data_IF_106682973416
#
_entry.id   IF_106682973416
#
_cell.length_a   1.000
_cell.length_b   1.000
_cell.length_c   1.000
_cell.angle_alpha   90.00
_cell.angle_beta   90.00
_cell.angle_gamma   90.00
#
_symmetry.space_group_name_H-M   'P 1'
#
loop_
_entity.id
_entity.type
_entity.pdbx_description
1 polymer ?
#
# COMPACT_ATOMS: atom_id res chain seq x y z
N UNK A 1 -21.47 -0.79 -13.50
CA UNK A 1 -20.73 -1.49 -13.29
C UNK A 1 -19.38 -0.42 -12.09
N UNK A 2 -19.20 -0.63 -10.87
CA UNK A 2 -18.41 -0.10 -9.77
C UNK A 2 -17.03 0.19 -10.79
N UNK A 3 -16.32 1.02 -10.87
CA UNK A 3 -15.04 0.93 -11.67
C UNK A 3 -13.77 0.13 -10.52
N UNK A 4 -12.52 -0.46 -10.75
CA UNK A 4 -11.86 -1.20 -9.84
C UNK A 4 -10.54 -0.23 -10.25
N UNK A 5 -9.89 -0.24 -9.12
CA UNK A 5 -8.40 0.30 -9.60
C UNK A 5 -7.33 -0.45 -9.20
N UNK A 6 -6.66 -0.89 -10.11
CA UNK A 6 -5.24 -1.72 -9.72
C UNK A 6 -4.17 -1.15 -9.65
N UNK A 7 -3.42 -1.10 -8.66
CA UNK A 7 -1.85 -0.07 -8.47
C UNK A 7 -1.02 -1.18 -9.04
N UNK A 8 -0.39 -1.39 -10.11
CA UNK A 8 0.78 -2.06 -10.08
C UNK A 8 2.14 -1.58 -9.77
N UNK A 9 3.06 -2.47 -8.81
CA UNK A 9 4.08 -2.19 -7.97
C UNK A 9 5.50 -3.35 -8.16
N UNK A 10 6.66 -2.32 -8.59
CA UNK A 10 7.42 -3.63 -8.77
C UNK A 10 8.10 -3.83 -7.24
N UNK A 11 8.27 -4.82 -7.08
CA UNK A 11 8.94 -5.50 -6.26
C UNK A 11 10.64 -6.17 -6.24
N UNK A 12 11.05 -6.27 -5.44
CA UNK A 12 12.48 -6.86 -5.51
C UNK A 12 12.60 -8.35 -5.06
N UNK A 13 11.59 -8.30 -3.98
CA UNK A 13 11.61 -9.67 -3.30
C UNK A 13 9.77 -9.51 -2.71
N UNK A 14 9.43 -10.82 -3.84
CA UNK A 14 7.82 -10.69 -3.98
C UNK A 14 7.03 -11.37 -2.54
N UNK A 15 7.75 -12.46 -2.11
CA UNK A 15 7.11 -12.92 -0.83
C UNK A 15 7.46 -11.74 0.29
N UNK A 16 8.26 -11.40 0.57
CA UNK A 16 8.65 -9.89 1.50
C UNK A 16 7.31 -9.19 0.92
N UNK A 17 7.30 -8.58 -0.30
CA UNK A 17 6.23 -7.45 -0.28
C UNK A 17 4.63 -8.04 0.15
N UNK A 18 4.92 -9.35 -0.43
CA UNK A 18 3.06 -10.21 -0.48
C UNK A 18 2.84 -9.74 1.28
N UNK A 19 3.73 -10.55 2.03
CA UNK A 19 3.46 -10.28 3.57
C UNK A 19 3.45 -9.16 4.02
N UNK A 20 3.86 -8.23 3.62
CA UNK A 20 3.59 -6.28 4.39
C UNK A 20 2.49 -6.27 3.98
N UNK A 21 1.49 -6.77 2.73
CA UNK A 21 0.53 -6.40 1.96
C UNK A 21 -0.65 -7.02 2.81
N UNK A 22 -0.42 -7.95 2.98
CA UNK A 22 -1.44 -9.04 4.25
C UNK A 22 -1.43 -8.39 5.27
N UNK A 23 -0.20 -8.13 5.99
CA UNK A 23 -0.09 -7.52 7.35
C UNK A 23 -0.59 -6.14 7.80
N UNK A 24 -0.70 -5.47 6.58
CA UNK A 24 -1.45 -4.10 6.67
C UNK A 24 -3.32 -4.35 5.97
N UNK A 25 -3.65 -5.03 5.72
CA UNK A 25 -5.47 -5.09 5.59
C UNK A 25 -5.59 -6.35 4.12
N UNK A 26 -4.78 -6.87 3.27
CA UNK A 26 -4.77 -6.62 1.88
C UNK A 26 -5.31 -8.28 2.07
N UNK A 27 -5.96 -8.93 1.05
CA UNK A 27 -6.08 -10.50 1.34
C UNK A 27 -5.81 -11.10 -0.11
N UNK A 28 -4.79 -11.95 0.06
CA UNK A 28 -4.10 -12.30 -1.43
C UNK A 28 -5.90 -13.09 -2.39
N UNK A 29 -5.47 -12.78 -3.71
CA UNK A 29 -6.53 -13.55 -4.59
C UNK A 29 -5.55 -14.50 -5.32
N UNK A 30 -5.70 -15.72 -5.26
CA UNK A 30 -4.69 -16.60 -5.52
C UNK A 30 -5.28 -17.16 -7.05
N UNK A 31 -6.39 -16.86 -7.26
CA UNK A 31 -6.04 -16.77 -9.03
C UNK A 31 -5.79 -15.92 -10.11
N UNK A 32 -5.09 -15.36 -9.17
CA UNK A 32 -4.43 -14.04 -10.19
C UNK A 32 -2.80 -13.99 -9.20
N UNK A 33 -2.44 -14.62 -8.61
CA UNK A 33 -1.17 -15.04 -7.96
C UNK A 33 -0.37 -16.11 -8.53
N UNK A 34 1.07 -16.24 -8.57
CA UNK A 34 2.01 -16.63 -9.05
C UNK A 34 3.43 -16.62 -8.36
N UNK A 35 4.14 -17.35 -8.87
CA UNK A 35 5.78 -16.89 -8.45
C UNK A 35 6.40 -15.62 -8.88
N UNK A 36 5.57 -15.10 -10.27
CA UNK A 36 5.84 -13.57 -10.51
C UNK A 36 5.17 -12.58 -9.92
N UNK A 37 3.69 -12.59 -9.80
CA UNK A 37 2.83 -11.76 -9.21
C UNK A 37 2.08 -12.48 -7.88
N UNK A 38 1.50 -10.97 -7.45
CA UNK A 38 0.70 -11.20 -5.88
C UNK A 38 -0.37 -10.19 -6.68
N UNK A 39 -1.88 -10.59 -6.25
CA UNK A 39 -3.10 -10.16 -6.30
C UNK A 39 -3.44 -9.90 -4.81
N UNK A 40 -3.36 -8.27 -4.79
CA UNK A 40 -3.62 -8.16 -3.30
C UNK A 40 -4.82 -7.16 -3.15
N UNK A 41 -5.85 -7.87 -2.73
CA UNK A 41 -6.81 -6.46 -2.76
C UNK A 41 -7.13 -6.04 -1.57
N UNK A 42 -7.13 -5.04 -0.94
CA UNK A 42 -8.13 -3.68 -0.01
C UNK A 42 -9.33 -3.97 0.47
N UNK A 43 -10.57 -3.88 -0.76
CA UNK A 43 -11.99 -3.93 -1.07
C UNK A 43 -12.59 -4.72 -2.36
N UNK A 44 -13.47 -4.57 -2.75
CA UNK A 44 -13.40 -5.29 -4.07
C UNK A 44 -13.36 -4.72 -5.27
N UNK A 45 -12.83 -3.34 -5.15
CA UNK A 45 -12.77 -2.41 -6.31
C UNK A 45 -11.63 -1.69 -6.26
N UNK A 46 -10.53 -2.03 -4.93
CA UNK A 46 -9.09 -1.70 -4.58
C UNK A 46 -8.23 -2.59 -4.61
N UNK A 47 -7.49 -3.00 -5.30
CA UNK A 47 -6.43 -3.75 -5.29
C UNK A 47 -5.18 -3.75 -5.66
N UNK A 48 -3.84 -4.18 -5.78
CA UNK A 48 -2.89 -3.63 -5.61
C UNK A 48 -2.48 -5.14 -6.83
N UNK A 49 -1.27 -4.99 -7.37
CA UNK A 49 -0.56 -6.14 -8.54
C UNK A 49 1.14 -5.97 -8.27
N UNK A 50 1.77 -7.07 -7.25
CA UNK A 50 2.74 -7.12 -6.85
C UNK A 50 3.83 -7.42 -7.57
N UNK A 51 4.57 -6.98 -8.39
CA UNK A 51 5.45 -7.60 -8.99
C UNK A 51 6.48 -7.83 -9.87
N UNK A 52 7.59 -8.85 -9.44
CA UNK A 52 8.66 -9.00 -9.53
C UNK A 52 9.48 -7.93 -10.87
N UNK A 53 10.78 -7.45 -10.54
CA UNK A 53 11.25 -6.40 -11.82
C UNK A 53 11.20 -6.70 -13.08
N UNK A 54 11.21 -8.47 -13.24
CA UNK A 54 10.99 -8.84 -14.70
C UNK A 54 10.31 -8.72 -15.31
N UNK A 55 8.65 -9.18 -14.17
CA UNK A 55 8.00 -9.33 -14.84
C UNK A 55 7.00 -7.91 -15.06
N UNK A 56 7.52 -6.81 -13.77
CA UNK A 56 6.58 -5.10 -14.47
C UNK A 56 7.65 -4.88 -15.60
N UNK A 57 8.51 -4.96 -15.84
CA UNK A 57 9.58 -4.23 -17.28
C UNK A 57 8.95 -5.11 -18.70
N UNK A 58 7.84 -6.60 -18.22
CA UNK A 58 7.20 -6.57 -19.40
C UNK A 58 6.17 -5.52 -20.00
N UNK A 59 5.62 -4.63 -19.02
CA UNK A 59 4.14 -3.65 -18.89
C UNK A 59 4.98 -2.47 -19.29
N UNK A 60 6.12 -1.94 -19.39
CA UNK A 60 6.46 -0.78 -19.79
C UNK A 60 8.07 -0.83 -20.11
N UNK A 61 8.48 0.19 -21.01
CA UNK A 61 9.73 0.38 -21.54
C UNK A 61 10.17 1.38 -20.95
N UNK A 62 10.21 1.87 -19.80
CA UNK A 62 10.60 2.63 -18.59
C UNK A 62 11.59 1.89 -17.77
N UNK A 63 12.45 2.45 -17.16
CA UNK A 63 13.19 2.15 -15.81
C UNK A 63 12.39 1.95 -14.50
N UNK A 64 12.82 0.78 -13.78
CA UNK A 64 12.16 0.96 -12.25
C UNK A 64 12.90 1.96 -11.77
N UNK A 65 12.47 2.77 -10.95
CA UNK A 65 12.79 3.63 -10.28
C UNK A 65 13.16 3.06 -9.00
N UNK A 66 13.69 3.89 -7.90
CA UNK A 66 14.16 3.82 -6.65
C UNK A 66 13.35 4.64 -5.77
N UNK A 67 11.71 3.90 -5.71
CA UNK A 67 11.15 4.27 -4.57
C UNK A 67 11.52 4.50 -2.72
N UNK A 68 13.00 4.29 -2.42
CA UNK A 68 13.04 4.71 -1.61
C UNK A 68 14.14 6.26 -1.57
N UNK A 69 14.60 6.59 -2.22
CA UNK A 69 15.37 7.88 -3.20
C UNK A 69 14.58 8.92 -3.90
N UNK A 70 13.51 8.29 -4.53
CA UNK A 70 11.90 9.03 -5.41
C UNK A 70 11.36 8.82 -5.35
N UNK A 71 9.81 9.97 -5.04
CA UNK A 71 8.88 10.09 -4.39
C UNK A 71 8.51 10.15 -5.66
N UNK A 72 7.33 9.34 -6.51
CA UNK A 72 6.63 9.22 -7.57
C UNK A 72 5.32 9.64 -7.26
N UNK A 73 4.68 8.62 -6.31
CA UNK A 73 2.93 9.06 -5.77
C UNK A 73 3.39 8.52 -4.10
N UNK A 74 2.32 8.90 -3.61
CA UNK A 74 1.66 9.13 -2.22
C UNK A 74 0.25 8.29 -2.48
N UNK A 75 0.09 6.61 -1.73
CA UNK A 75 -1.29 6.43 -2.28
C UNK A 75 -1.83 6.76 -0.68
N UNK A 76 -2.90 6.88 -0.75
CA UNK A 76 -4.16 7.21 0.55
C UNK A 76 -4.60 6.14 0.76
N UNK A 77 -5.46 5.60 1.64
CA UNK A 77 -6.25 4.98 1.89
C UNK A 77 -7.01 5.21 3.18
N UNK A 78 -8.24 5.08 2.82
CA UNK A 78 -8.88 5.78 4.14
C UNK A 78 -9.45 4.25 5.19
N UNK A 79 -9.42 5.01 6.11
CA UNK A 79 -9.73 3.71 7.71
C UNK A 79 -11.04 3.98 8.30
N UNK A 80 -11.62 3.09 8.93
CA UNK A 80 -12.94 3.81 9.96
C UNK A 80 -12.55 4.93 11.03
N UNK A 81 -11.31 4.22 11.77
CA UNK A 81 -10.98 4.78 13.11
C UNK A 81 -9.37 5.53 12.74
N UNK A 82 -9.46 6.06 13.70
CA UNK A 82 -7.73 6.61 14.69
C UNK A 82 -7.03 5.23 14.81
N UNK A 83 -7.58 4.23 15.77
CA UNK A 83 -6.81 3.49 15.95
C UNK A 83 -6.75 2.32 15.20
N UNK A 84 -7.25 2.12 13.97
CA UNK A 84 -7.17 0.85 12.85
C UNK A 84 -6.27 1.78 12.23
N UNK A 85 -6.09 3.49 12.12
CA UNK A 85 -4.21 4.01 11.45
C UNK A 85 -3.33 3.28 12.08
N UNK A 86 -2.91 3.33 13.39
CA UNK A 86 -2.39 3.08 14.32
C UNK A 86 -1.83 1.87 14.29
N UNK A 87 -2.44 0.39 14.37
CA UNK A 87 -3.02 -0.69 13.73
C UNK A 87 -2.28 -0.90 12.41
N UNK A 88 -2.42 -0.26 11.53
CA UNK A 88 -2.24 -0.70 10.40
C UNK A 88 -0.48 -0.50 10.43
N UNK A 89 -0.11 0.59 10.65
CA UNK A 89 0.82 1.33 11.00
C UNK A 89 2.07 0.40 11.68
N UNK A 90 1.76 -0.46 12.67
CA UNK A 90 2.27 -0.90 13.56
C UNK A 90 2.07 -2.60 13.36
N UNK A 91 1.53 -3.35 12.12
CA UNK A 91 1.72 -4.60 11.43
C UNK A 91 2.08 -4.15 10.40
N UNK A 92 2.02 -3.07 9.86
CA UNK A 92 3.56 -2.86 8.91
C UNK A 92 5.02 -3.12 8.89
N UNK A 93 5.33 -1.95 9.94
CA UNK A 93 6.69 -2.40 10.83
C UNK A 93 7.11 -3.77 11.03
N UNK A 94 6.06 -4.39 11.47
CA UNK A 94 6.35 -5.82 11.96
C UNK A 94 6.43 -6.95 10.98
N UNK A 95 5.92 -6.23 9.69
CA UNK A 95 6.70 -7.08 8.35
C UNK A 95 7.35 -6.62 7.53
N UNK A 96 8.19 -5.66 8.12
CA UNK A 96 9.29 -5.20 7.35
C UNK A 96 9.01 -3.62 6.80
N UNK A 97 8.22 -3.05 7.32
CA UNK A 97 7.99 -1.75 6.99
C UNK A 97 8.60 -0.69 7.66
N UNK A 98 8.61 0.53 7.74
CA UNK A 98 8.98 1.76 7.93
C UNK A 98 7.74 2.77 8.41
N UNK A 99 7.44 2.90 9.58
CA UNK A 99 6.65 3.93 10.29
C UNK A 99 7.09 5.16 9.92
N UNK A 100 6.03 6.03 9.49
CA UNK A 100 6.24 7.58 9.44
C UNK A 100 7.73 8.52 8.65
N UNK A 101 7.49 7.42 7.74
CA UNK A 101 8.33 8.38 6.63
C UNK A 101 8.32 9.99 6.71
N UNK A 102 7.11 10.20 6.76
CA UNK A 102 7.10 11.79 6.80
C UNK A 102 5.90 11.75 7.95
N UNK A 103 5.89 13.04 8.74
CA UNK A 103 5.33 13.26 10.35
C UNK A 103 4.11 13.28 9.96
N UNK A 104 3.28 12.22 11.02
CA UNK A 104 1.63 12.40 11.80
C UNK A 104 1.03 13.47 11.46
N UNK A 105 -0.37 13.24 11.10
CA UNK A 105 -0.96 14.70 11.44
C UNK A 105 -2.33 14.55 12.13
N UNK A 106 -2.39 15.14 13.05
CA UNK A 106 -3.62 15.14 13.84
C UNK A 106 -4.54 16.40 14.07
N UNK A 107 -5.44 16.60 12.60
CA UNK A 107 -6.30 17.84 13.12
C UNK A 107 -7.30 18.06 13.66
N UNK A 108 -7.66 17.15 14.15
CA UNK A 108 -8.96 16.49 14.82
C UNK A 108 -10.05 16.40 14.02
N UNK A 109 -10.33 16.42 12.83
CA UNK A 109 -11.64 15.93 12.05
C UNK A 109 -10.60 15.50 11.17
N UNK A 110 -9.23 15.05 10.88
CA UNK A 110 -8.75 13.83 10.23
C UNK A 110 -7.63 13.43 11.01
N UNK A 111 -7.11 12.45 11.09
CA UNK A 111 -5.69 11.85 11.45
C UNK A 111 -5.18 10.89 10.64
N UNK A 112 -3.67 11.24 9.89
CA UNK A 112 -2.85 10.16 9.29
C UNK A 112 -1.85 9.88 9.85
N UNK A 113 -1.03 8.78 9.33
CA UNK A 113 0.12 8.55 9.24
C UNK A 113 0.67 7.89 8.08
N UNK A 114 1.92 7.63 7.63
CA UNK A 114 2.51 7.34 6.47
C UNK A 114 3.08 5.90 6.92
N UNK A 115 2.96 4.94 6.36
CA UNK A 115 4.18 4.06 6.51
C UNK A 115 4.69 3.04 5.04
N UNK A 116 6.37 3.12 5.23
CA UNK A 116 6.73 2.74 4.03
C UNK A 116 7.00 1.05 3.71
N UNK A 117 6.31 0.45 2.60
CA UNK A 117 6.84 -0.87 2.07
C UNK A 117 8.17 -1.35 1.78
N UNK A 118 8.52 -2.54 1.85
CA UNK A 118 9.97 -3.28 1.76
C UNK A 118 10.76 -2.31 0.32
N UNK A 119 9.64 -1.94 -0.38
CA UNK A 119 10.35 -1.30 -1.72
C UNK A 119 10.71 0.23 -1.39
N UNK A 120 10.15 1.11 -0.64
CA UNK A 120 10.08 2.34 -0.24
C UNK A 120 8.73 3.29 -1.15
N UNK A 121 7.94 2.57 -1.30
CA UNK A 121 6.49 2.55 -1.60
C UNK A 121 5.80 3.63 -0.38
N UNK A 122 5.30 4.82 -0.50
CA UNK A 122 5.03 5.25 0.71
C UNK A 122 3.25 4.72 0.86
N UNK A 123 2.23 4.73 1.35
CA UNK A 123 1.18 4.67 1.67
C UNK A 123 0.47 5.57 2.85
N UNK A 124 -0.20 6.26 2.57
CA UNK A 124 -0.95 7.42 3.95
C UNK A 124 -2.66 6.31 3.85
N UNK A 125 -2.56 6.20 5.39
CA UNK A 125 -3.74 5.98 6.41
C UNK A 125 -4.37 6.91 6.70
N UNK A 126 -5.76 6.94 6.30
CA UNK A 126 -6.19 7.99 6.98
C UNK A 126 -7.69 8.03 7.67
N UNK A 127 -7.97 8.47 8.39
CA UNK A 127 -9.33 8.96 9.44
C UNK A 127 -9.80 9.88 9.19
N UNK A 128 -11.07 10.02 8.61
CA UNK A 128 -11.38 11.51 8.68
C UNK A 128 -13.09 11.59 9.54
N UNK A 129 -13.20 12.35 10.46
CA UNK A 129 -14.53 12.22 10.92
C UNK A 129 -15.40 12.48 9.61
N UNK A 130 -16.33 11.96 9.87
CA UNK A 130 -17.87 11.37 8.80
C UNK A 130 -18.49 12.80 8.84
N UNK A 131 -18.59 13.58 10.18
CA UNK A 131 -19.78 14.75 9.94
C UNK A 131 -18.72 16.16 9.23
N UNK A 132 -17.46 15.64 9.01
CA UNK A 132 -16.32 16.83 8.43
C UNK A 132 -16.46 16.45 6.90
N UNK A 133 -16.80 15.44 6.69
CA UNK A 133 -16.77 14.68 4.64
C UNK A 133 -18.40 15.39 4.31
N UNK A 134 -19.26 16.18 4.82
CA UNK A 134 -20.57 16.89 4.40
C UNK A 134 -20.62 18.16 3.64
#
# INVERSE_FOLDING_TARGET
>A
MTKMIFINLPVRDLQAATNFYLAIGGTLNPQFSNDQASSIMFSDSIGVMLLTHGHYSQFTARQIGDAKRDSQMLIALTTDSKDEVNAIVEKGVAAGGRADPNPAQDLGFMFNRHIEDPDGNVWEFLWMNPSAMQ
#
